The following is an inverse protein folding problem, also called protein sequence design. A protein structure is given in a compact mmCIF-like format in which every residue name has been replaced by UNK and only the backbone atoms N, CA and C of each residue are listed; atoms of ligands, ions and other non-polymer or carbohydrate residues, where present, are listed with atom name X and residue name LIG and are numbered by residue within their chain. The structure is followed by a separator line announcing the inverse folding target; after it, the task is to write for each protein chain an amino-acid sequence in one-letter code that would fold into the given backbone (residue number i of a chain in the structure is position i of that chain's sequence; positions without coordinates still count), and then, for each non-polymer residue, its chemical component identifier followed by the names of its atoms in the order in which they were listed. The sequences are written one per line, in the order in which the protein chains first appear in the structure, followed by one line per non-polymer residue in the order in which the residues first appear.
data_IF_777256955757
#
_entry.id   IF_777256955757
#
_cell.length_a   1.000
_cell.length_b   1.000
_cell.length_c   1.000
_cell.angle_alpha   90.00
_cell.angle_beta   90.00
_cell.angle_gamma   90.00
#
_symmetry.space_group_name_H-M   'P 1'
#
loop_
_entity.id
_entity.type
_entity.pdbx_description
1 polymer ?
#
# COMPACT_ATOMS: atom_id res chain seq x y z
N UNK A 1 98.92 29.73 -10.79
CA UNK A 1 97.83 29.59 -10.19
C UNK A 1 96.55 29.41 -10.89
N UNK A 2 96.03 27.87 -10.72
CA UNK A 2 94.41 27.57 -11.24
C UNK A 2 93.29 27.89 -10.61
N UNK A 3 92.20 27.80 -11.15
CA UNK A 3 90.82 27.43 -10.21
C UNK A 3 90.13 27.55 -10.79
N UNK A 4 89.21 26.01 -10.53
CA UNK A 4 88.30 25.19 -11.73
C UNK A 4 86.99 25.93 -11.38
N UNK A 5 85.91 26.16 -12.44
CA UNK A 5 84.22 26.42 -12.52
C UNK A 5 83.78 25.08 -12.36
N UNK A 6 82.85 25.26 -11.33
CA UNK A 6 82.47 23.49 -11.30
C UNK A 6 80.73 23.96 -12.09
N UNK A 7 80.33 23.02 -13.05
CA UNK A 7 79.15 22.89 -13.40
C UNK A 7 77.83 22.64 -12.37
N UNK A 8 76.81 23.66 -12.03
CA UNK A 8 75.77 23.51 -11.62
C UNK A 8 75.00 23.58 -12.46
N UNK A 9 74.22 22.06 -12.72
CA UNK A 9 73.35 21.43 -13.12
C UNK A 9 71.77 22.19 -12.32
N UNK A 10 70.98 22.90 -12.56
CA UNK A 10 69.08 23.25 -12.07
C UNK A 10 68.67 22.16 -12.86
N UNK A 11 67.98 21.28 -11.70
CA UNK A 11 67.15 20.24 -11.80
C UNK A 11 65.87 21.32 -11.45
N UNK A 12 64.64 21.39 -11.99
CA UNK A 12 63.50 21.73 -12.66
C UNK A 12 62.42 20.78 -11.77
N UNK A 13 62.09 21.55 -10.71
CA UNK A 13 60.86 20.30 -10.03
C UNK A 13 59.75 20.97 -10.55
N UNK A 14 59.06 19.92 -11.32
CA UNK A 14 57.49 20.09 -11.94
C UNK A 14 56.58 19.99 -10.83
N UNK A 15 56.27 21.38 -10.63
CA UNK A 15 54.76 20.88 -9.31
C UNK A 15 53.94 19.93 -9.68
N UNK A 16 53.87 18.54 -9.24
CA UNK A 16 52.76 17.93 -9.49
C UNK A 16 51.40 18.37 -8.67
N UNK A 17 50.72 19.39 -9.60
CA UNK A 17 49.34 19.34 -9.57
C UNK A 17 48.70 18.25 -9.11
N UNK A 18 48.12 17.64 -7.80
CA UNK A 18 47.88 16.96 -7.30
C UNK A 18 46.09 17.70 -7.97
N UNK A 19 45.60 17.10 -8.60
CA UNK A 19 44.34 17.28 -8.58
C UNK A 19 43.21 17.74 -8.08
N UNK A 20 42.72 18.78 -6.54
CA UNK A 20 42.17 18.54 -5.86
C UNK A 20 41.07 18.68 -6.60
N UNK A 21 40.34 17.52 -6.54
CA UNK A 21 38.86 17.10 -6.73
C UNK A 21 38.01 18.42 -6.51
N UNK A 22 37.62 19.42 -7.39
CA UNK A 22 36.81 20.29 -6.87
C UNK A 22 34.65 19.98 -7.25
N UNK A 23 34.65 18.85 -6.61
CA UNK A 23 33.46 18.46 -6.29
C UNK A 23 32.96 19.11 -5.07
N UNK A 24 33.33 20.18 -3.92
CA UNK A 24 32.95 20.77 -3.17
C UNK A 24 32.42 22.37 -2.97
N UNK A 25 31.96 22.93 -4.28
CA UNK A 25 31.39 23.78 -4.29
C UNK A 25 29.75 23.68 -3.55
N UNK A 26 29.28 22.30 -3.26
CA UNK A 26 28.05 22.58 -2.99
C UNK A 26 27.63 22.27 -1.48
N UNK A 27 28.69 21.87 -1.16
CA UNK A 27 28.93 21.16 0.41
C UNK A 27 28.55 22.51 1.56
N UNK A 28 29.14 23.39 1.28
CA UNK A 28 28.99 24.04 2.42
C UNK A 28 27.53 24.80 3.03
N UNK A 29 26.57 24.95 1.73
CA UNK A 29 25.41 25.43 2.52
C UNK A 29 24.60 24.17 2.82
N UNK A 30 24.80 22.98 3.14
CA UNK A 30 24.20 21.88 3.82
C UNK A 30 24.84 21.88 5.22
N UNK A 31 26.49 21.86 5.25
CA UNK A 31 27.02 21.91 6.35
C UNK A 31 26.51 23.06 7.35
N UNK A 32 26.11 24.12 6.64
CA UNK A 32 25.93 25.90 7.04
C UNK A 32 24.29 25.57 7.97
N UNK A 33 23.21 24.62 7.38
CA UNK A 33 21.69 24.65 7.83
C UNK A 33 21.62 25.73 6.92
N UNK A 34 21.83 26.23 6.12
CA UNK A 34 21.20 27.07 5.12
C UNK A 34 20.85 26.73 3.62
N UNK A 35 19.48 26.11 3.68
CA UNK A 35 19.39 25.54 2.12
C UNK A 35 19.34 26.33 1.00
N UNK A 36 19.99 25.72 -0.25
CA UNK A 36 20.11 26.63 -1.75
C UNK A 36 18.73 27.08 -2.18
N UNK A 37 18.80 28.19 -2.73
CA UNK A 37 17.73 28.97 -3.07
C UNK A 37 16.67 28.26 -3.88
N UNK A 38 17.70 26.76 -4.89
CA UNK A 38 17.07 25.89 -6.04
C UNK A 38 16.49 24.65 -5.06
N UNK A 39 16.65 24.45 -4.16
CA UNK A 39 16.35 23.35 -2.91
C UNK A 39 14.34 23.82 -2.10
N UNK A 40 15.42 25.80 -1.25
CA UNK A 40 13.86 26.15 -1.69
C UNK A 40 12.65 26.29 -2.77
N UNK A 41 12.60 26.85 -4.10
CA UNK A 41 11.85 27.09 -4.65
C UNK A 41 11.28 25.49 -5.37
N UNK A 42 12.23 24.82 -5.12
CA UNK A 42 11.76 23.01 -5.60
C UNK A 42 10.34 22.76 -4.15
N UNK A 43 10.87 23.12 -3.21
CA UNK A 43 9.80 22.79 -2.06
C UNK A 43 9.12 23.56 -2.34
N UNK A 44 8.54 24.87 -3.23
CA UNK A 44 7.07 25.81 -3.05
C UNK A 44 6.68 25.42 -4.15
N UNK A 45 7.24 24.63 -5.08
CA UNK A 45 7.01 24.01 -5.89
C UNK A 45 6.04 22.57 -5.73
N UNK A 46 6.65 22.04 -5.09
CA UNK A 46 5.94 20.61 -4.47
C UNK A 46 4.73 21.20 -3.95
N UNK A 47 4.74 22.13 -3.10
CA UNK A 47 4.06 22.82 -1.77
C UNK A 47 2.68 23.06 -2.81
N UNK A 48 3.10 24.24 -3.71
CA UNK A 48 1.88 24.42 -4.55
C UNK A 48 1.13 23.72 -5.39
N UNK A 49 2.57 22.26 -6.40
CA UNK A 49 1.52 21.22 -6.72
C UNK A 49 0.73 20.56 -6.18
N UNK A 50 1.01 20.36 -4.80
CA UNK A 50 0.29 19.49 -3.40
C UNK A 50 -1.17 20.28 -3.71
N UNK A 51 -1.19 21.24 -3.26
CA UNK A 51 -2.66 21.84 -2.54
C UNK A 51 -3.17 21.86 -3.68
N UNK A 52 -2.89 22.08 -5.49
CA UNK A 52 -3.71 21.85 -6.65
C UNK A 52 -4.22 20.67 -6.61
N UNK A 53 -3.56 19.64 -6.16
CA UNK A 53 -3.62 17.64 -6.80
C UNK A 53 -4.66 17.66 -5.41
N UNK A 54 -4.79 18.23 -4.05
CA UNK A 54 -5.54 18.11 -2.75
C UNK A 54 -6.74 18.65 -3.23
N UNK A 55 -7.19 19.77 -4.12
CA UNK A 55 -8.40 20.24 -3.39
C UNK A 55 -8.85 19.88 -4.98
N UNK A 56 -8.02 19.01 -6.42
CA UNK A 56 -8.67 18.18 -7.19
C UNK A 56 -9.43 17.10 -6.74
N UNK A 57 -8.51 16.07 -6.03
CA UNK A 57 -9.07 14.90 -5.33
C UNK A 57 -10.03 14.91 -4.03
N UNK A 58 -10.42 16.41 -3.20
CA UNK A 58 -11.40 16.36 -2.55
C UNK A 58 -13.06 17.02 -3.53
N UNK A 59 -12.54 17.53 -4.68
CA UNK A 59 -13.59 17.63 -5.69
C UNK A 59 -14.06 16.37 -6.27
N UNK A 60 -13.15 15.42 -6.67
CA UNK A 60 -13.08 14.52 -7.16
C UNK A 60 -14.37 13.26 -6.13
N UNK A 61 -13.68 13.46 -4.70
CA UNK A 61 -14.24 12.79 -3.89
C UNK A 61 -15.61 13.01 -3.71
N UNK A 62 -15.95 14.29 -3.58
CA UNK A 62 -17.26 14.87 -3.59
C UNK A 62 -18.21 14.41 -4.69
N UNK A 63 -18.06 14.98 -5.65
CA UNK A 63 -18.55 15.13 -7.12
C UNK A 63 -18.68 13.52 -7.55
N UNK A 64 -17.97 12.52 -7.68
CA UNK A 64 -18.09 11.79 -7.95
C UNK A 64 -18.18 10.33 -7.43
N UNK A 65 -17.22 10.15 -6.45
CA UNK A 65 -17.59 8.65 -5.20
C UNK A 65 -18.31 8.69 -4.62
N UNK A 66 -18.68 9.90 -4.18
CA UNK A 66 -19.87 10.15 -3.30
C UNK A 66 -21.02 9.70 -4.07
N UNK A 67 -21.51 10.39 -5.09
CA UNK A 67 -22.88 10.08 -5.79
C UNK A 67 -22.61 8.40 -6.49
N UNK A 68 -21.78 8.05 -6.50
CA UNK A 68 -21.39 6.74 -7.62
C UNK A 68 -21.87 5.66 -6.18
N UNK A 69 -21.36 6.01 -4.47
CA UNK A 69 -21.53 5.46 -3.74
C UNK A 69 -23.05 5.32 -3.27
N UNK A 70 -23.79 6.17 -3.24
CA UNK A 70 -25.03 6.56 -3.29
C UNK A 70 -26.10 5.45 -3.61
N UNK A 71 -26.21 5.67 -5.33
CA UNK A 71 -26.28 4.82 -6.79
C UNK A 71 -26.05 3.44 -6.33
N UNK A 72 -24.75 3.01 -6.07
CA UNK A 72 -24.71 1.62 -5.23
C UNK A 72 -25.27 1.37 -4.62
N UNK A 73 -25.39 1.93 -3.60
CA UNK A 73 -26.17 1.64 -2.50
C UNK A 73 -27.60 0.91 -2.95
N UNK A 74 -27.94 2.02 -3.06
CA UNK A 74 -29.73 1.68 -4.17
C UNK A 74 -29.55 0.77 -5.15
N UNK A 75 -28.87 0.79 -5.85
CA UNK A 75 -28.73 -0.46 -6.40
C UNK A 75 -28.59 -2.18 -5.79
N UNK A 76 -27.50 -1.85 -4.67
CA UNK A 76 -27.38 -3.29 -3.74
C UNK A 76 -28.71 -3.43 -2.74
N UNK A 77 -28.97 -2.56 -2.22
CA UNK A 77 -30.44 -2.75 -1.57
C UNK A 77 -31.76 -3.40 -2.46
N UNK A 78 -31.71 -3.20 -3.55
CA UNK A 78 -32.45 -4.13 -4.28
C UNK A 78 -32.43 -5.29 -4.92
N UNK A 79 -30.58 -5.54 -4.77
CA UNK A 79 -30.42 -7.02 -5.30
C UNK A 79 -30.70 -7.54 -4.03
N UNK A 80 -30.70 -6.79 -2.74
CA UNK A 80 -30.56 -7.69 -1.38
C UNK A 80 -32.01 -7.99 -1.17
N UNK A 81 -32.97 -7.24 -1.52
CA UNK A 81 -34.23 -7.55 -1.21
C UNK A 81 -34.89 -8.74 -1.87
N UNK A 82 -33.93 -9.06 -3.33
CA UNK A 82 -34.41 -9.89 -3.93
C UNK A 82 -33.92 -11.57 -3.01
N UNK A 83 -32.65 -11.40 -2.61
CA UNK A 83 -31.75 -12.80 -1.78
C UNK A 83 -32.59 -12.81 -0.95
N UNK A 84 -33.13 -12.24 0.05
CA UNK A 84 -34.22 -12.06 1.27
C UNK A 84 -35.57 -12.86 0.81
N UNK A 85 -36.46 -12.18 -0.42
CA UNK A 85 -37.25 -12.77 -0.96
C UNK A 85 -36.68 -14.12 -1.38
N UNK A 86 -35.77 -14.65 -2.33
CA UNK A 86 -35.66 -16.14 -2.33
C UNK A 86 -35.23 -16.98 -1.11
N UNK A 87 -34.74 -16.48 -0.26
CA UNK A 87 -34.46 -16.75 1.54
C UNK A 87 -35.54 -17.43 1.58
N UNK A 88 -36.61 -16.40 1.71
CA UNK A 88 -37.89 -16.34 2.30
C UNK A 88 -39.06 -17.87 1.66
N UNK A 89 -38.61 -17.78 0.34
CA UNK A 89 -39.25 -18.64 -0.59
C UNK A 89 -38.91 -20.18 -0.29
N UNK A 90 -37.50 -20.16 -0.11
CA UNK A 90 -36.95 -21.07 0.01
C UNK A 90 -37.01 -21.89 1.37
N UNK A 91 -37.08 -21.12 3.04
CA UNK A 91 -38.07 -21.45 3.85
C UNK A 91 -38.92 -22.04 3.77
N UNK A 92 -40.13 -21.35 3.16
CA UNK A 92 -41.34 -21.79 3.21
C UNK A 92 -41.37 -23.16 2.37
N UNK A 93 -40.64 -23.96 1.37
CA UNK A 93 -40.86 -24.42 0.74
C UNK A 93 -40.05 -25.94 1.70
N UNK A 94 -39.24 -25.34 2.32
CA UNK A 94 -38.53 -26.44 2.82
C UNK A 94 -38.76 -26.32 4.61
N UNK A 95 -40.12 -26.26 5.03
CA UNK A 95 -40.83 -26.62 6.01
C UNK A 95 -40.23 -25.54 6.87
N UNK A 96 -40.15 -24.09 6.96
CA UNK A 96 -39.17 -23.31 7.69
C UNK A 96 -37.67 -23.02 8.26
N UNK A 97 -36.87 -24.16 7.24
CA UNK A 97 -35.66 -23.92 7.25
C UNK A 97 -34.82 -23.83 6.51
N UNK A 98 -34.05 -23.06 5.95
CA UNK A 98 -32.78 -23.56 4.53
C UNK A 98 -32.63 -24.73 4.38
N UNK A 99 -32.60 -25.19 2.93
CA UNK A 99 -32.16 -26.20 3.05
C UNK A 99 -30.57 -26.42 3.04
N UNK A 100 -30.04 -27.72 3.48
CA UNK A 100 -29.30 -28.41 3.51
C UNK A 100 -28.17 -27.77 2.43
N UNK A 101 -27.10 -28.01 2.28
CA UNK A 101 -26.62 -27.59 0.69
C UNK A 101 -25.82 -29.03 0.53
N UNK A 102 -26.16 -29.62 -0.37
CA UNK A 102 -25.56 -31.12 -0.74
C UNK A 102 -24.22 -31.46 -0.16
N UNK A 103 -23.86 -32.20 0.37
CA UNK A 103 -22.78 -32.88 1.24
C UNK A 103 -21.93 -33.24 0.12
N UNK A 104 -21.06 -32.75 -0.21
CA UNK A 104 -20.11 -33.38 -1.18
C UNK A 104 -18.64 -33.42 -0.18
N UNK A 105 -18.04 -34.41 -0.60
CA UNK A 105 -16.73 -34.88 0.10
C UNK A 105 -15.63 -33.98 0.52
N UNK A 106 -15.86 -33.06 -0.55
CA UNK A 106 -14.81 -31.65 -0.48
C UNK A 106 -14.97 -30.52 0.22
N UNK A 107 -16.68 -30.62 0.83
CA UNK A 107 -17.34 -29.14 1.37
C UNK A 107 -16.99 -30.11 2.93
N UNK A 108 -16.71 -28.61 3.67
CA UNK A 108 -16.24 -28.83 4.81
C UNK A 108 -15.70 -29.67 6.11
N UNK A 109 -14.76 -30.16 4.82
CA UNK A 109 -13.62 -30.94 5.46
C UNK A 109 -12.90 -30.25 6.58
N UNK A 110 -12.99 -31.35 7.38
CA UNK A 110 -11.97 -31.24 8.46
C UNK A 110 -10.81 -32.21 8.87
N UNK A 111 -9.65 -31.63 8.75
CA UNK A 111 -8.56 -32.61 9.05
C UNK A 111 -7.83 -32.55 10.48
N UNK A 112 -8.07 -31.26 11.18
CA UNK A 112 -7.83 -30.97 12.37
C UNK A 112 -8.87 -29.85 12.70
N UNK A 113 -9.69 -30.00 14.09
CA UNK A 113 -10.45 -28.90 14.82
C UNK A 113 -9.18 -27.46 14.84
N UNK A 114 -10.41 -26.75 14.89
CA UNK A 114 -9.87 -25.12 14.92
C UNK A 114 -9.34 -25.06 16.40
N UNK A 115 -8.59 -23.93 16.60
CA UNK A 115 -8.21 -23.32 18.13
C UNK A 115 -9.54 -23.01 19.18
N UNK A 116 -10.89 -22.85 18.86
CA UNK A 116 -11.72 -22.51 19.35
C UNK A 116 -12.72 -23.58 19.16
N UNK A 117 -12.90 -24.20 18.14
CA UNK A 117 -14.09 -25.12 17.89
C UNK A 117 -13.81 -25.83 16.60
N UNK A 118 -14.84 -26.63 16.49
CA UNK A 118 -14.85 -27.43 14.69
C UNK A 118 -15.41 -26.08 13.75
N UNK A 119 -16.66 -25.33 13.99
CA UNK A 119 -16.87 -24.00 13.07
C UNK A 119 -16.06 -22.80 13.00
N UNK A 120 -16.24 -22.21 12.24
CA UNK A 120 -15.60 -21.54 11.46
C UNK A 120 -15.74 -20.13 11.99
N UNK A 121 -14.81 -18.79 12.53
CA UNK A 121 -15.02 -18.37 13.01
C UNK A 121 -16.15 -16.95 12.64
N UNK A 122 -16.92 -17.02 11.60
CA UNK A 122 -17.77 -16.34 10.91
C UNK A 122 -18.94 -17.54 10.56
N UNK A 123 -19.38 -18.39 11.39
CA UNK A 123 -19.97 -19.33 11.28
C UNK A 123 -21.93 -19.00 11.40
N UNK A 124 -22.60 -19.11 10.93
CA UNK A 124 -24.10 -18.76 11.19
C UNK A 124 -24.67 -19.94 11.56
N UNK A 125 -25.40 -20.61 11.87
CA UNK A 125 -26.29 -21.29 12.63
C UNK A 125 -27.56 -21.42 11.37
N UNK A 126 -27.95 -20.34 10.57
CA UNK A 126 -29.28 -20.61 9.96
C UNK A 126 -28.95 -20.90 8.55
N UNK A 127 -27.44 -20.36 8.00
CA UNK A 127 -27.18 -20.70 6.40
C UNK A 127 -25.89 -21.67 6.98
N UNK A 128 -25.22 -22.05 7.99
CA UNK A 128 -24.07 -23.28 7.85
C UNK A 128 -24.42 -23.94 8.34
N UNK A 129 -23.87 -25.57 7.72
CA UNK A 129 -23.76 -26.56 8.34
C UNK A 129 -22.97 -26.70 9.65
N UNK A 130 -23.48 -27.54 10.84
CA UNK A 130 -22.85 -27.18 12.27
C UNK A 130 -22.15 -28.38 12.19
N UNK A 131 -20.29 -28.43 12.56
CA UNK A 131 -19.62 -29.27 12.49
C UNK A 131 -19.52 -30.22 13.39
N UNK A 132 -19.81 -29.69 14.49
CA UNK A 132 -19.57 -29.95 15.96
C UNK A 132 -19.44 -31.66 16.34
N UNK A 133 -20.38 -32.36 15.52
CA UNK A 133 -20.77 -33.61 15.96
C UNK A 133 -20.12 -34.76 14.62
N UNK A 134 -19.79 -34.07 13.87
CA UNK A 134 -19.09 -34.59 12.60
C UNK A 134 -17.67 -35.15 12.68
N UNK A 135 -16.66 -34.31 13.91
CA UNK A 135 -15.48 -34.92 13.85
C UNK A 135 -14.98 -35.95 14.65
N UNK A 136 -16.11 -36.60 15.39
CA UNK A 136 -16.21 -37.71 16.47
C UNK A 136 -15.71 -39.20 15.75
N UNK A 137 -16.20 -38.96 14.46
CA UNK A 137 -16.25 -40.11 13.47
C UNK A 137 -14.30 -40.19 12.61
#
# INVERSE_FOLDING_TARGET
MLPRNLSRAVVRRVPRARGARQYATESDHVLAGNPTKEWVAQREAVEHHAAETTDLWRKLSFYVAIPTTLLVTVWVRNVEEKHAEHEAHLKEENGGHLPQPPDYPYMNKRIKPFPWGMNVLFFNSETNKNMEGEAAE
#
